data_IF_025439940716
#
_entry.id   IF_025439940716
#
_cell.length_a   1.000
_cell.length_b   1.000
_cell.length_c   1.000
_cell.angle_alpha   90.00
_cell.angle_beta   90.00
_cell.angle_gamma   90.00
#
_symmetry.space_group_name_H-M   'P 1'
#
loop_
_entity.id
_entity.type
_entity.pdbx_description
1 polymer ?
#
# COMPACT_ATOMS: atom_id res chain seq x y z
N UNK A 1 18.56 -6.38 10.03
CA UNK A 1 16.80 -6.18 9.42
C UNK A 1 16.94 -6.40 7.99
N UNK A 2 17.55 -7.61 6.77
CA UNK A 2 17.67 -7.82 6.00
C UNK A 2 16.17 -8.21 5.43
N UNK A 3 15.01 -7.36 5.18
CA UNK A 3 14.03 -7.87 4.83
C UNK A 3 14.21 -7.95 2.72
N UNK A 4 14.90 -9.43 2.42
CA UNK A 4 14.94 -9.47 0.88
C UNK A 4 14.13 -8.77 0.31
N UNK A 5 14.27 -8.21 -0.64
CA UNK A 5 13.31 -7.21 -2.02
C UNK A 5 12.11 -8.12 -2.51
N UNK A 6 12.55 -9.36 -2.52
CA UNK A 6 11.91 -10.18 -3.07
C UNK A 6 10.94 -11.23 -2.65
N UNK A 7 10.95 -10.67 -1.08
CA UNK A 7 10.06 -11.35 -0.11
C UNK A 7 8.54 -10.25 -0.46
N UNK A 8 9.40 -9.08 -0.11
CA UNK A 8 7.57 -7.89 -0.24
C UNK A 8 6.90 -7.89 -1.43
N UNK A 9 7.26 -8.56 -2.85
CA UNK A 9 6.42 -9.03 -4.30
C UNK A 9 5.65 -9.57 -3.52
N UNK A 10 5.96 -10.70 -3.39
CA UNK A 10 5.06 -12.08 -3.25
C UNK A 10 4.13 -11.95 -1.74
N UNK A 11 4.75 -10.88 -0.79
CA UNK A 11 3.95 -10.55 0.22
C UNK A 11 2.40 -9.56 -0.10
N UNK A 12 3.04 -8.85 -0.75
CA UNK A 12 1.85 -8.07 -1.93
C UNK A 12 0.72 -8.48 -2.35
N UNK A 13 1.17 -9.64 -3.32
CA UNK A 13 0.31 -10.71 -3.69
C UNK A 13 -0.49 -11.56 -3.02
N UNK A 14 0.22 -11.77 -1.94
CA UNK A 14 -0.73 -12.93 -0.99
C UNK A 14 -1.61 -11.85 -0.13
N UNK A 15 -1.58 -10.52 0.03
CA UNK A 15 -1.91 -9.36 0.98
C UNK A 15 -3.40 -9.13 -0.78
N UNK A 16 -3.42 -8.83 -1.19
CA UNK A 16 -4.09 -9.00 -2.36
C UNK A 16 -5.31 -9.39 -3.14
N UNK A 17 -4.11 -11.08 -2.79
CA UNK A 17 -5.39 -12.29 -2.72
C UNK A 17 -6.36 -12.71 -1.46
N UNK A 18 -5.49 -12.37 -0.39
CA UNK A 18 -6.71 -12.84 0.86
C UNK A 18 -7.60 -11.21 0.80
N UNK A 19 -7.22 -10.22 0.51
CA UNK A 19 -8.35 -8.96 0.03
C UNK A 19 -9.46 -9.37 -0.60
N UNK A 20 -9.44 -10.26 -1.65
CA UNK A 20 -9.62 -10.51 -2.93
C UNK A 20 -10.86 -11.49 -2.42
N UNK A 21 -11.00 -12.52 -1.69
CA UNK A 21 -11.59 -13.43 -1.05
C UNK A 21 -12.05 -13.12 -0.03
N UNK A 22 -11.96 -11.93 1.07
CA UNK A 22 -12.59 -11.50 2.05
C UNK A 22 -13.59 -10.32 1.99
N UNK A 23 -13.39 -9.50 1.05
CA UNK A 23 -13.94 -8.24 0.74
C UNK A 23 -14.46 -7.96 -0.93
N UNK A 24 -15.29 -7.48 -0.89
CA UNK A 24 -16.15 -6.33 -2.36
C UNK A 24 -14.70 -6.33 -3.23
N UNK A 25 -14.66 -6.36 -4.57
CA UNK A 25 -14.07 -5.91 -5.43
C UNK A 25 -13.20 -4.39 -5.48
N UNK A 26 -14.40 -3.46 -4.90
CA UNK A 26 -14.05 -2.48 -5.07
C UNK A 26 -13.17 -1.45 -3.90
N UNK A 27 -12.86 -2.59 -3.05
CA UNK A 27 -12.34 -2.06 -1.58
C UNK A 27 -10.83 -2.82 -1.90
N UNK A 28 -10.86 -3.78 -2.96
CA UNK A 28 -9.24 -4.44 -2.85
C UNK A 28 -8.27 -3.54 -3.59
N UNK A 29 -6.97 -2.88 -2.92
CA UNK A 29 -6.38 -2.12 -3.31
C UNK A 29 -5.70 -2.33 -4.87
N UNK A 30 -5.27 -1.44 -5.42
CA UNK A 30 -4.51 -1.22 -6.57
C UNK A 30 -3.47 -1.89 -6.52
N UNK A 31 -2.97 -1.29 -4.85
CA UNK A 31 -1.39 -1.10 -5.15
C UNK A 31 -1.09 -1.20 -3.22
N UNK A 32 0.05 -2.22 -3.63
CA UNK A 32 0.61 -2.07 -2.13
C UNK A 32 1.99 -1.86 -2.21
N UNK A 33 2.30 -1.10 -0.79
CA UNK A 33 3.63 -0.33 -0.64
C UNK A 33 3.75 -0.76 0.87
N UNK A 34 5.19 -0.89 0.77
CA UNK A 34 5.86 -1.31 2.35
C UNK A 34 6.77 -0.42 2.56
N UNK A 35 7.27 0.03 3.45
CA UNK A 35 7.56 1.43 4.11
C UNK A 35 7.66 1.68 5.02
N UNK A 36 7.94 2.64 5.99
CA UNK A 36 7.83 3.41 7.34
C UNK A 36 6.88 4.42 7.17
N UNK A 37 6.10 4.05 8.43
CA UNK A 37 4.48 5.24 8.48
C UNK A 37 4.81 6.40 9.14
N UNK A 38 5.12 7.23 8.55
CA UNK A 38 5.22 9.04 8.88
C UNK A 38 4.29 8.98 10.12
N UNK A 39 5.09 8.98 11.43
CA UNK A 39 4.24 9.01 12.56
C UNK A 39 4.42 10.87 13.13
N UNK A 40 4.08 11.26 14.04
CA UNK A 40 3.90 12.80 14.52
C UNK A 40 4.42 12.36 16.15
N UNK A 41 5.13 12.79 16.86
CA UNK A 41 5.89 12.78 17.88
C UNK A 41 5.59 11.84 18.90
N UNK A 42 3.68 12.11 18.86
CA UNK A 42 2.59 11.45 19.65
C UNK A 42 2.00 10.08 18.93
N UNK A 43 2.85 9.58 17.91
CA UNK A 43 2.35 8.78 17.43
C UNK A 43 1.37 8.65 16.33
N UNK A 44 0.66 9.42 15.81
CA UNK A 44 -0.37 9.87 15.50
C UNK A 44 0.28 9.86 13.82
N UNK A 45 -0.78 8.87 12.94
CA UNK A 45 0.10 8.72 11.56
C UNK A 45 -0.68 9.53 10.79
N UNK A 46 0.15 10.59 10.05
CA UNK A 46 0.60 11.67 9.13
C UNK A 46 -1.05 11.56 7.75
N UNK A 47 -1.59 11.21 7.80
CA UNK A 47 -2.14 10.20 6.63
C UNK A 47 -2.10 11.66 5.53
N UNK A 48 -2.17 13.10 5.85
CA UNK A 48 -1.44 13.76 4.62
C UNK A 48 -0.32 13.34 3.78
N UNK A 49 0.90 12.74 4.30
CA UNK A 49 1.90 13.49 3.84
C UNK A 49 1.89 11.67 2.81
N UNK A 50 1.09 11.03 3.35
CA UNK A 50 0.84 9.18 2.40
C UNK A 50 0.23 9.73 1.25
N UNK A 51 -0.45 10.68 1.46
CA UNK A 51 -1.72 11.26 0.11
C UNK A 51 -0.72 11.94 -1.01
N UNK A 52 -0.04 12.86 -0.11
CA UNK A 52 1.00 13.45 -1.10
C UNK A 52 1.36 12.75 -1.90
N UNK A 53 2.25 11.67 -1.41
CA UNK A 53 3.21 10.64 -1.93
C UNK A 53 2.78 9.32 -3.05
N UNK A 54 1.58 9.53 -2.65
CA UNK A 54 0.49 8.55 -3.66
C UNK A 54 -0.04 9.85 -4.36
N UNK A 55 -0.07 11.02 -4.64
CA UNK A 55 -0.18 11.89 -5.65
C UNK A 55 1.33 12.25 -6.52
N UNK A 56 2.19 12.17 -5.92
CA UNK A 56 3.63 12.19 -7.15
C UNK A 56 3.96 10.85 -7.55
N UNK A 57 3.58 10.10 -7.20
CA UNK A 57 3.70 8.82 -7.76
C UNK A 57 2.76 8.40 -8.74
N UNK A 58 2.09 8.89 -9.22
CA UNK A 58 0.96 9.23 -10.35
C UNK A 58 -0.30 7.98 -10.04
N UNK A 59 -1.16 8.21 -11.10
CA UNK A 59 -1.77 6.98 -11.14
C UNK A 59 -1.28 5.77 -11.54
N UNK A 60 -1.26 4.77 -10.50
CA UNK A 60 -1.36 2.61 -11.03
C UNK A 60 -1.81 3.02 -12.04
N UNK A 61 -0.90 2.25 -13.03
CA UNK A 61 -1.82 2.22 -14.86
C UNK A 61 -2.96 0.75 -14.20
N UNK A 62 -3.42 0.44 -13.62
CA UNK A 62 -4.40 -0.67 -13.01
C UNK A 62 -5.98 0.06 -13.00
N UNK A 63 -5.57 1.57 -12.49
CA UNK A 63 -6.89 2.45 -12.28
C UNK A 63 -7.11 2.64 -14.02
N UNK A 64 -8.29 1.96 -14.04
CA UNK A 64 -9.11 2.80 -15.25
C UNK A 64 -10.33 2.70 -14.49
N UNK A 65 -10.70 4.38 -13.45
CA UNK A 65 -11.74 5.12 -13.18
C UNK A 65 -11.58 6.35 -13.66
#
# INVERSE_FOLDING_TARGET
>A
PEVDASNEQQLAQDIMKFCKENMPSYWVPKSVLFGPLPKTATGKIQKHLLRSKVKEMGPVKASKL
#
